data_IF_097864000962
#
_entry.id   IF_097864000962
#
_cell.length_a   1.000
_cell.length_b   1.000
_cell.length_c   1.000
_cell.angle_alpha   90.00
_cell.angle_beta   90.00
_cell.angle_gamma   90.00
#
_symmetry.space_group_name_H-M   'P 1'
#
loop_
_entity.id
_entity.type
_entity.pdbx_description
1 polymer ?
#
# COMPACT_ATOMS: atom_id res chain seq x y z
N UNK A 1 -43.28 -25.18 7.85
CA UNK A 1 -42.37 -24.40 8.99
C UNK A 1 -42.71 -25.36 9.98
N UNK A 2 -40.78 -25.54 10.83
CA UNK A 2 -40.38 -25.08 11.04
C UNK A 2 -38.88 -24.90 11.17
N UNK A 3 -38.24 -24.24 11.55
CA UNK A 3 -36.67 -23.69 11.35
C UNK A 3 -35.83 -24.54 12.40
N UNK A 4 -35.50 -25.91 12.65
CA UNK A 4 -34.23 -26.48 13.44
C UNK A 4 -33.24 -24.93 13.59
N UNK A 5 -33.22 -24.40 14.46
CA UNK A 5 -32.33 -23.21 15.31
C UNK A 5 -31.14 -24.52 15.79
N UNK A 6 -30.30 -24.36 14.98
CA UNK A 6 -28.92 -24.91 15.14
C UNK A 6 -27.85 -23.78 16.18
N UNK A 7 -28.55 -23.47 17.29
CA UNK A 7 -28.02 -22.81 18.41
C UNK A 7 -26.69 -23.94 19.15
N UNK A 8 -26.26 -23.44 19.48
CA UNK A 8 -24.75 -24.24 20.42
C UNK A 8 -25.65 -24.21 21.81
N UNK A 9 -26.31 -26.01 21.86
CA UNK A 9 -26.80 -26.38 23.58
C UNK A 9 -25.75 -26.18 24.45
N UNK A 10 -26.54 -25.56 25.37
CA UNK A 10 -25.25 -25.46 26.84
C UNK A 10 -24.37 -26.48 27.33
N UNK A 11 -23.13 -26.37 27.88
CA UNK A 11 -22.28 -27.68 28.05
C UNK A 11 -22.85 -28.58 28.37
N UNK A 12 -23.69 -28.38 29.65
CA UNK A 12 -24.04 -28.76 30.87
C UNK A 12 -25.14 -30.24 30.23
N UNK A 13 -25.60 -30.63 29.24
CA UNK A 13 -26.53 -31.87 28.92
C UNK A 13 -25.87 -33.24 28.21
N UNK A 14 -24.97 -33.23 27.65
CA UNK A 14 -24.24 -33.78 26.85
C UNK A 14 -22.78 -34.07 27.40
N UNK A 15 -22.02 -35.48 27.94
CA UNK A 15 -21.65 -35.99 28.68
C UNK A 15 -20.37 -36.20 27.38
N UNK A 16 -20.47 -36.47 26.47
CA UNK A 16 -19.90 -36.37 25.56
C UNK A 16 -19.09 -35.28 25.20
N UNK A 17 -19.97 -34.29 25.41
CA UNK A 17 -19.94 -32.81 24.66
C UNK A 17 -18.72 -32.27 26.32
N UNK A 18 -18.86 -32.62 27.02
CA UNK A 18 -18.42 -32.54 28.84
C UNK A 18 -16.74 -32.93 28.22
N UNK A 19 -16.64 -34.48 28.06
CA UNK A 19 -15.81 -35.18 27.64
C UNK A 19 -14.83 -34.42 26.43
N UNK A 20 -15.30 -33.98 25.23
CA UNK A 20 -14.60 -33.10 24.82
C UNK A 20 -13.70 -32.09 25.04
N UNK A 21 -15.34 -31.05 25.97
CA UNK A 21 -14.37 -30.01 25.93
C UNK A 21 -12.93 -30.26 27.51
N UNK A 22 -13.51 -31.38 28.47
CA UNK A 22 -12.35 -32.02 29.27
C UNK A 22 -10.69 -32.44 27.98
N UNK A 23 -10.99 -32.84 27.17
CA UNK A 23 -9.89 -33.44 26.38
C UNK A 23 -9.30 -32.32 25.62
N UNK A 24 -10.37 -31.34 25.32
CA UNK A 24 -9.57 -30.11 24.27
C UNK A 24 -9.08 -29.12 25.82
N UNK A 25 -9.50 -29.22 26.81
CA UNK A 25 -8.92 -28.77 28.13
C UNK A 25 -7.06 -29.08 28.20
N UNK A 26 -7.36 -30.07 28.88
CA UNK A 26 -6.04 -30.73 28.95
C UNK A 26 -5.10 -30.79 28.02
N UNK A 27 -5.36 -30.84 26.50
CA UNK A 27 -4.64 -30.89 25.53
C UNK A 27 -3.86 -30.37 24.83
N UNK A 28 -5.03 -28.59 24.79
CA UNK A 28 -4.74 -27.66 23.92
C UNK A 28 -4.88 -26.50 24.24
N UNK A 29 -5.44 -26.15 25.52
CA UNK A 29 -5.80 -25.03 26.44
C UNK A 29 -4.90 -24.15 26.52
N UNK A 30 -3.36 -24.52 26.89
CA UNK A 30 -2.30 -24.20 27.01
C UNK A 30 -1.48 -23.67 25.80
N UNK A 31 -1.74 -24.16 24.40
CA UNK A 31 -1.06 -23.91 23.16
C UNK A 31 -1.62 -22.77 22.78
N UNK A 32 -1.07 -21.64 22.18
CA UNK A 32 -1.26 -20.82 21.58
C UNK A 32 -2.05 -21.38 20.26
N UNK A 33 -3.14 -20.79 19.81
CA UNK A 33 -3.70 -21.03 18.50
C UNK A 33 -2.53 -21.21 17.56
N UNK A 34 -3.03 -22.49 16.65
CA UNK A 34 -1.62 -22.62 15.35
C UNK A 34 -2.18 -21.06 14.74
N UNK A 35 -1.21 -20.57 13.99
CA UNK A 35 -0.95 -19.63 13.58
C UNK A 35 -2.50 -19.11 12.27
N UNK A 36 -2.77 -18.96 11.37
CA UNK A 36 -3.75 -18.86 10.95
C UNK A 36 -3.24 -19.17 9.38
N UNK A 37 -3.60 -20.91 8.92
CA UNK A 37 -3.14 -21.67 7.66
C UNK A 37 -3.96 -20.92 6.28
N UNK A 38 -3.09 -19.94 5.72
CA UNK A 38 -3.75 -20.20 4.20
C UNK A 38 -4.02 -21.60 3.73
N UNK A 39 -5.19 -21.31 2.68
CA UNK A 39 -5.25 -22.97 2.61
C UNK A 39 -4.06 -23.15 1.30
N UNK A 40 -4.21 -24.60 0.91
CA UNK A 40 -3.21 -24.51 -0.74
C UNK A 40 -4.23 -24.11 -1.61
N UNK A 41 -3.52 -23.75 -2.77
CA UNK A 41 -4.04 -22.86 -4.01
C UNK A 41 -3.80 -23.81 -4.89
N UNK A 42 -4.87 -24.13 -5.33
CA UNK A 42 -4.40 -24.64 -7.66
C UNK A 42 -4.29 -23.81 -8.07
N UNK A 43 -2.93 -24.05 -8.93
CA UNK A 43 -2.23 -23.62 -10.07
C UNK A 43 -3.29 -23.80 -11.01
N UNK A 44 -2.41 -23.11 -12.23
CA UNK A 44 -2.80 -23.10 -14.23
C UNK A 44 -2.88 -24.70 -14.07
N UNK A 45 -2.09 -25.50 -13.80
CA UNK A 45 -1.63 -26.99 -14.11
C UNK A 45 -2.64 -27.99 -13.16
N UNK A 46 -3.72 -27.41 -12.57
CA UNK A 46 -4.29 -28.48 -11.58
C UNK A 46 -3.89 -28.24 -10.17
N UNK A 47 -2.59 -28.20 -10.04
CA UNK A 47 -2.14 -29.07 -8.81
C UNK A 47 -2.28 -28.07 -7.68
N UNK A 48 -2.31 -28.63 -6.46
CA UNK A 48 -2.40 -28.14 -5.18
C UNK A 48 -0.84 -27.28 -4.60
N UNK A 49 -1.31 -26.39 -4.54
CA UNK A 49 0.31 -25.69 -3.79
C UNK A 49 0.17 -25.31 -2.24
N UNK A 50 1.18 -25.90 -1.76
CA UNK A 50 0.73 -25.71 -0.03
C UNK A 50 2.14 -24.44 0.91
N UNK A 51 3.18 -24.29 -0.20
CA UNK A 51 3.84 -23.38 -0.13
C UNK A 51 3.44 -21.68 -0.35
N UNK A 52 3.79 -21.46 0.73
CA UNK A 52 3.36 -19.95 0.79
C UNK A 52 4.45 -19.02 -0.60
N UNK A 53 5.36 -19.22 -0.98
CA UNK A 53 5.95 -18.52 -2.31
C UNK A 53 5.38 -19.25 -3.97
N UNK A 54 5.18 -20.02 -3.53
CA UNK A 54 4.70 -20.95 -4.90
C UNK A 54 2.66 -20.79 -4.82
N UNK A 55 1.92 -20.02 -3.99
CA UNK A 55 0.57 -19.70 -3.60
C UNK A 55 0.58 -18.09 -3.92
N UNK A 56 1.85 -16.75 -3.59
CA UNK A 56 1.64 -15.87 -4.17
C UNK A 56 2.31 -15.40 -5.83
N UNK A 57 2.77 -16.79 -6.23
CA UNK A 57 2.71 -16.61 -7.56
C UNK A 57 1.62 -17.20 -8.47
N UNK A 58 0.91 -18.05 -7.67
CA UNK A 58 -0.19 -18.26 -8.18
C UNK A 58 -1.59 -16.47 -8.26
N UNK A 59 -1.56 -16.07 -7.19
CA UNK A 59 -2.05 -15.03 -6.83
C UNK A 59 -1.90 -13.50 -7.96
N UNK A 60 -0.24 -13.65 -7.95
CA UNK A 60 0.29 -12.77 -9.12
C UNK A 60 -0.24 -12.87 -10.26
N UNK A 61 0.13 -14.33 -10.75
CA UNK A 61 -0.80 -14.55 -12.26
C UNK A 61 -1.75 -14.32 -12.29
N UNK A 62 -3.23 -14.46 -10.97
CA UNK A 62 -4.22 -14.35 -11.31
C UNK A 62 -4.87 -13.51 -11.64
N UNK A 63 -4.50 -12.34 -10.31
CA UNK A 63 -4.78 -11.03 -10.43
C UNK A 63 -4.03 -9.52 -11.17
N UNK A 64 -2.75 -10.30 -11.86
CA UNK A 64 -2.34 -9.00 -12.53
C UNK A 64 -2.12 -9.74 -13.38
N UNK A 65 -3.06 -10.45 -14.53
CA UNK A 65 -2.92 -10.99 -16.03
C UNK A 65 -2.02 -9.79 -16.66
N UNK A 66 -1.12 -9.89 -17.62
CA UNK A 66 -0.71 -9.52 -18.71
C UNK A 66 -2.05 -7.94 -19.11
N UNK A 67 -1.61 -7.30 -19.07
CA UNK A 67 -2.15 -5.84 -19.91
C UNK A 67 -2.59 -6.70 -21.56
N UNK A 68 -4.02 -6.41 -21.84
CA UNK A 68 -4.03 -6.45 -23.08
C UNK A 68 -3.58 -5.59 -24.12
N UNK A 69 -3.12 -5.84 -25.37
CA UNK A 69 -2.66 -5.26 -25.93
C UNK A 69 -3.65 -4.38 -26.30
N UNK A 70 -3.51 -3.06 -26.76
CA UNK A 70 -3.98 -1.85 -27.17
C UNK A 70 -4.06 -1.70 -28.68
N UNK A 71 -5.29 -1.49 -28.99
CA UNK A 71 -5.77 -1.32 -30.19
C UNK A 71 -4.93 0.08 -30.79
N UNK A 72 -4.44 0.33 -31.12
CA UNK A 72 -3.85 1.40 -31.58
C UNK A 72 -4.31 2.13 -32.98
N UNK A 73 -4.82 1.70 -33.70
CA UNK A 73 -5.45 2.14 -34.91
C UNK A 73 -6.42 3.16 -35.03
N UNK A 74 -6.69 4.19 -33.81
CA UNK A 74 -7.21 5.27 -33.43
C UNK A 74 -6.22 6.47 -34.06
N UNK A 75 -4.56 6.12 -33.33
CA UNK A 75 -3.75 6.93 -33.35
C UNK A 75 -3.34 6.74 -35.10
N UNK A 76 -3.78 6.08 -36.35
CA UNK A 76 -2.97 6.07 -37.29
C UNK A 76 -3.79 7.65 -37.63
N UNK A 77 -2.35 8.29 -38.22
CA UNK A 77 -2.88 9.90 -38.74
C UNK A 77 -2.57 10.96 -37.60
N UNK A 78 -2.80 10.71 -36.52
CA UNK A 78 -1.99 11.35 -35.26
C UNK A 78 -1.23 12.07 -35.12
N UNK A 79 -0.94 13.67 -35.46
CA UNK A 79 0.25 14.01 -35.64
C UNK A 79 0.02 15.24 -34.73
N UNK A 80 0.98 14.69 -33.37
CA UNK A 80 1.33 15.32 -32.19
C UNK A 80 1.60 16.72 -32.49
N UNK A 81 1.64 18.21 -32.02
CA UNK A 81 1.39 19.04 -32.06
C UNK A 81 3.17 19.37 -31.35
N UNK A 82 4.12 19.96 -31.82
CA UNK A 82 5.19 20.67 -31.57
C UNK A 82 5.29 20.81 -30.07
N UNK A 83 6.05 19.87 -29.19
CA UNK A 83 5.98 19.96 -27.88
C UNK A 83 6.50 21.48 -27.45
N UNK A 84 5.68 22.09 -26.34
CA UNK A 84 5.85 23.21 -25.66
C UNK A 84 7.77 23.65 -25.19
N UNK A 85 8.07 23.94 -26.01
CA UNK A 85 9.14 24.85 -24.99
C UNK A 85 9.34 25.27 -23.55
N UNK A 86 9.58 24.84 -22.57
CA UNK A 86 9.18 25.34 -21.63
C UNK A 86 10.72 25.94 -21.29
N UNK A 87 10.81 27.17 -20.87
CA UNK A 87 11.89 28.19 -20.55
C UNK A 87 12.25 27.67 -19.35
N UNK A 88 13.87 27.15 -19.26
CA UNK A 88 14.58 26.06 -18.18
C UNK A 88 15.48 27.63 -17.91
N UNK A 89 14.68 29.01 -17.95
CA UNK A 89 15.60 30.21 -17.67
C UNK A 89 14.90 30.39 -16.22
N UNK A 90 15.11 29.48 -15.06
CA UNK A 90 14.80 29.93 -13.72
C UNK A 90 15.23 31.21 -13.35
N UNK A 91 14.80 32.62 -13.43
CA UNK A 91 15.23 33.57 -12.55
C UNK A 91 15.51 33.19 -10.86
N UNK A 92 16.59 33.78 -10.00
CA UNK A 92 16.65 33.84 -8.83
C UNK A 92 15.53 34.72 -8.32
N UNK A 93 15.07 35.67 -8.97
CA UNK A 93 14.06 36.79 -8.24
C UNK A 93 13.06 35.97 -7.99
N UNK A 94 12.74 35.22 -9.35
CA UNK A 94 11.47 33.91 -8.88
C UNK A 94 10.96 32.81 -7.98
N UNK A 95 12.29 32.53 -7.72
CA UNK A 95 12.77 31.90 -7.01
C UNK A 95 12.49 32.21 -5.58
N UNK A 96 13.06 33.22 -5.36
CA UNK A 96 13.06 33.88 -3.92
C UNK A 96 11.21 34.60 -4.12
N UNK A 97 11.04 34.98 -4.47
CA UNK A 97 9.44 35.60 -4.76
C UNK A 97 8.41 34.20 -4.38
N UNK A 98 8.75 33.12 -4.63
CA UNK A 98 7.65 32.11 -4.35
C UNK A 98 8.28 31.43 -3.20
N UNK A 99 9.31 31.48 -2.90
CA UNK A 99 9.42 31.20 -1.02
C UNK A 99 8.96 32.15 -0.57
N UNK A 100 9.30 33.67 -0.66
CA UNK A 100 8.57 34.46 0.43
C UNK A 100 6.70 34.35 0.49
N UNK A 101 6.29 33.91 -0.77
CA UNK A 101 4.87 33.86 -0.77
C UNK A 101 4.36 32.82 -0.16
N UNK A 102 4.94 31.33 0.17
CA UNK A 102 4.44 30.33 0.80
C UNK A 102 4.06 30.87 2.25
N UNK A 103 2.93 30.30 2.40
CA UNK A 103 2.11 30.19 3.76
C UNK A 103 3.12 29.61 4.92
N UNK A 104 3.44 30.29 5.89
CA UNK A 104 4.08 29.50 6.72
C UNK A 104 3.88 28.17 7.48
N UNK A 105 1.96 28.64 7.47
CA UNK A 105 1.26 27.08 8.47
C UNK A 105 1.41 26.07 8.06
N UNK A 106 1.66 25.94 6.41
CA UNK A 106 1.34 24.29 6.01
C UNK A 106 1.67 23.75 6.39
N UNK A 107 1.25 22.00 6.25
CA UNK A 107 1.85 21.06 6.99
C UNK A 107 3.00 20.71 6.38
N UNK A 108 4.03 20.25 7.15
CA UNK A 108 5.33 19.77 6.62
C UNK A 108 5.14 18.45 5.73
N UNK A 109 6.09 18.68 4.62
CA UNK A 109 6.29 17.48 3.28
C UNK A 109 6.47 15.68 3.77
N UNK A 110 7.46 15.05 3.07
CA UNK A 110 8.03 13.73 3.78
C UNK A 110 9.69 14.42 4.47
N UNK A 111 9.83 15.61 3.86
CA UNK A 111 11.55 15.95 4.39
C UNK A 111 11.05 16.58 5.75
N UNK A 112 9.81 16.71 6.47
CA UNK A 112 9.44 17.01 7.71
C UNK A 112 10.12 18.63 7.87
N UNK A 113 10.55 19.29 6.93
CA UNK A 113 10.72 20.44 6.75
C UNK A 113 9.46 21.67 6.83
N UNK A 114 9.22 22.28 7.50
CA UNK A 114 8.10 23.18 7.52
C UNK A 114 8.74 25.13 6.69
N UNK A 115 7.64 25.31 6.32
CA UNK A 115 7.89 26.76 5.16
C UNK A 115 8.20 27.73 5.81
N UNK A 116 8.00 27.87 7.30
CA UNK A 116 8.54 29.23 7.62
C UNK A 116 10.20 28.99 7.84
N UNK A 117 11.13 27.39 8.06
CA UNK A 117 12.05 27.68 7.86
C UNK A 117 12.99 27.83 6.56
N UNK A 118 11.92 27.37 5.51
CA UNK A 118 12.80 27.46 4.08
C UNK A 118 12.25 29.32 4.17
N UNK A 119 11.51 30.11 4.56
CA UNK A 119 11.63 31.68 4.20
C UNK A 119 12.85 32.45 5.08
N UNK A 120 13.21 31.62 6.12
CA UNK A 120 14.49 31.93 6.58
C UNK A 120 15.97 32.10 5.91
N UNK A 121 15.73 31.26 4.66
CA UNK A 121 16.82 30.74 4.17
C UNK A 121 16.88 31.96 3.28
N UNK A 122 16.37 32.95 2.58
CA UNK A 122 16.57 33.50 2.02
C UNK A 122 17.58 34.80 2.38
N UNK A 123 17.68 35.22 3.73
CA UNK A 123 18.60 35.84 4.87
C UNK A 123 20.28 35.78 4.35
N UNK A 124 20.18 34.17 4.44
CA UNK A 124 21.52 33.90 4.38
C UNK A 124 22.40 33.37 2.98
N UNK A 125 21.74 33.46 2.21
CA UNK A 125 21.99 33.04 0.78
C UNK A 125 22.72 34.24 0.28
N UNK A 126 21.84 35.63 0.68
CA UNK A 126 22.39 36.92 0.21
C UNK A 126 23.57 37.31 1.08
N UNK A 127 23.98 37.12 1.69
CA UNK A 127 25.51 37.15 2.60
C UNK A 127 26.40 36.36 2.14
N UNK A 128 26.27 35.30 0.82
CA UNK A 128 27.31 34.22 0.55
C UNK A 128 27.95 34.55 -0.46
N UNK A 129 27.39 35.86 -1.00
CA UNK A 129 28.06 36.46 -2.47
C UNK A 129 29.62 37.41 -2.52
N UNK A 130 30.21 37.56 -1.08
CA UNK A 130 31.10 38.52 -0.59
C UNK A 130 32.35 37.49 -0.38
N UNK A 131 32.34 35.95 -0.34
CA UNK A 131 33.19 35.12 0.36
C UNK A 131 33.63 34.25 -1.09
N UNK A 132 34.44 34.52 -1.77
CA UNK A 132 35.37 33.50 -3.21
C UNK A 132 36.61 34.48 -3.37
N UNK A 133 37.63 33.99 -3.06
CA UNK A 133 38.92 34.92 -3.95
C UNK A 133 39.28 34.65 -5.51
#
# INVERSE_FOLDING_TARGET
MDKGVFGPSAPGENPSALWKLSKWARTRALEPPAPPQFPPLQGADGQLRYDNQSKAEILINQFFPPPRATDLSDLDGCTYPVPVEIPQDLAEEQVIHTIKKLPPDKAPGPDKIINRDASHLDTTLGSSKALLP
#
